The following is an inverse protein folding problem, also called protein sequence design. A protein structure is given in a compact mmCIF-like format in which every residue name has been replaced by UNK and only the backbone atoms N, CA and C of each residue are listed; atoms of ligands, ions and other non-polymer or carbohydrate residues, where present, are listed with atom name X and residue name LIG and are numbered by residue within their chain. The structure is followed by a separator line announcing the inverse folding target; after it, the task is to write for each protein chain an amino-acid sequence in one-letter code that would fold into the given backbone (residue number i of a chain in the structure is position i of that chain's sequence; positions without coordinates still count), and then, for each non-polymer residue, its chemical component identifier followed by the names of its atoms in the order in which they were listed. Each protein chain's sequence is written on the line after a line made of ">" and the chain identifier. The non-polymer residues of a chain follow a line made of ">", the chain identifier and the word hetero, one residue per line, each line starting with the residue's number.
data_IF_890797369158
#
_entry.id   IF_890797369158
#
_cell.length_a   1.000
_cell.length_b   1.000
_cell.length_c   1.000
_cell.angle_alpha   90.00
_cell.angle_beta   90.00
_cell.angle_gamma   90.00
#
_symmetry.space_group_name_H-M   'P 1'
#
loop_
_entity.id
_entity.type
_entity.pdbx_description
1 polymer ?
#
# COMPACT_ATOMS: atom_id res chain seq x y z
N UNK A 1 -54.58 30.85 -20.93
CA UNK A 1 -53.91 31.41 -19.64
C UNK A 1 -53.44 30.69 -18.59
N UNK A 2 -54.14 29.38 -18.72
CA UNK A 2 -53.74 28.18 -17.58
C UNK A 2 -52.15 27.33 -18.38
N UNK A 3 -52.33 27.48 -19.94
CA UNK A 3 -50.91 26.79 -20.38
C UNK A 3 -49.08 27.83 -19.70
N UNK A 4 -49.26 29.33 -19.92
CA UNK A 4 -48.73 30.07 -19.62
C UNK A 4 -48.19 30.12 -18.26
N UNK A 5 -49.11 29.74 -16.80
CA UNK A 5 -48.43 29.17 -15.61
C UNK A 5 -47.75 28.07 -15.37
N UNK A 6 -47.95 26.90 -16.38
CA UNK A 6 -47.40 25.72 -16.39
C UNK A 6 -45.71 25.95 -16.54
N UNK A 7 -45.95 26.47 -17.98
CA UNK A 7 -44.82 26.78 -18.29
C UNK A 7 -43.83 27.25 -17.53
N UNK A 8 -44.41 28.06 -17.06
CA UNK A 8 -43.30 29.46 -16.20
C UNK A 8 -42.85 28.24 -14.31
N UNK A 9 -44.14 27.51 -14.23
CA UNK A 9 -43.61 26.71 -12.98
C UNK A 9 -42.76 25.49 -13.32
N UNK A 10 -42.38 25.19 -14.40
CA UNK A 10 -41.61 24.36 -15.14
C UNK A 10 -40.33 24.85 -14.94
N UNK A 11 -40.20 25.64 -15.82
CA UNK A 11 -39.02 26.98 -15.60
C UNK A 11 -38.20 27.03 -14.21
N UNK A 12 -39.55 27.69 -13.50
CA UNK A 12 -38.85 27.97 -12.03
C UNK A 12 -38.09 26.56 -11.19
N UNK A 13 -39.11 25.31 -11.51
CA UNK A 13 -38.00 24.42 -10.86
C UNK A 13 -37.15 23.64 -11.47
N UNK A 14 -37.08 23.93 -13.04
CA UNK A 14 -35.54 23.37 -14.03
C UNK A 14 -34.66 24.53 -12.87
N UNK A 15 -35.02 25.67 -12.81
CA UNK A 15 -34.07 26.80 -12.61
C UNK A 15 -33.43 26.37 -10.88
N UNK A 16 -34.47 26.02 -10.12
CA UNK A 16 -33.95 25.61 -8.40
C UNK A 16 -33.30 24.59 -8.38
N UNK A 17 -33.91 23.30 -9.32
CA UNK A 17 -33.10 22.23 -9.19
C UNK A 17 -31.41 21.96 -9.54
N UNK A 18 -31.30 22.77 -10.68
CA UNK A 18 -29.75 22.69 -11.39
C UNK A 18 -28.48 23.37 -10.44
N UNK A 19 -28.32 24.00 -9.62
CA UNK A 19 -27.70 24.55 -8.19
C UNK A 19 -27.43 23.38 -7.21
N UNK A 20 -28.25 22.10 -7.55
CA UNK A 20 -28.06 21.00 -6.78
C UNK A 20 -27.35 19.79 -7.27
N UNK A 21 -27.31 20.67 -8.46
CA UNK A 21 -26.43 19.22 -9.32
C UNK A 21 -24.84 19.50 -10.05
N UNK A 22 -24.58 20.94 -9.61
CA UNK A 22 -23.12 21.47 -9.96
C UNK A 22 -22.51 21.64 -8.23
N UNK A 23 -23.33 21.03 -6.80
CA UNK A 23 -22.46 21.15 -6.02
C UNK A 23 -21.73 19.34 -5.54
N UNK A 24 -21.94 18.86 -6.18
CA UNK A 24 -21.11 17.52 -6.38
C UNK A 24 -19.96 17.72 -7.10
N UNK A 25 -19.19 18.77 -7.00
CA UNK A 25 -17.66 18.85 -6.59
C UNK A 25 -17.16 17.59 -5.49
N UNK A 26 -16.95 16.37 -5.75
CA UNK A 26 -16.34 15.45 -5.10
C UNK A 26 -14.62 16.54 -5.26
N UNK A 27 -14.46 16.72 -3.96
CA UNK A 27 -12.90 17.13 -3.90
C UNK A 27 -12.26 15.89 -4.19
N UNK A 28 -11.79 16.14 -5.24
CA UNK A 28 -10.42 15.53 -5.92
C UNK A 28 -9.70 15.55 -4.63
N UNK A 29 -9.45 14.36 -3.75
CA UNK A 29 -8.71 14.31 -2.50
C UNK A 29 -7.12 14.03 -3.38
N UNK A 30 -6.21 14.56 -3.45
CA UNK A 30 -5.18 14.09 -3.86
C UNK A 30 -4.76 13.24 -3.24
N UNK A 31 -4.96 11.40 -2.99
CA UNK A 31 -4.90 10.84 -2.88
C UNK A 31 -3.25 10.75 -2.48
N UNK A 32 -2.70 10.31 -1.14
CA UNK A 32 -1.32 10.23 -0.94
C UNK A 32 -0.06 10.19 -2.13
N UNK A 33 0.25 11.12 -2.57
CA UNK A 33 1.08 11.52 -3.59
C UNK A 33 2.61 10.78 -2.85
N UNK A 34 3.00 9.64 -3.34
CA UNK A 34 4.15 8.73 -3.36
C UNK A 34 4.91 9.61 -4.08
N UNK A 35 5.42 11.07 -3.80
CA UNK A 35 6.30 12.00 -4.96
C UNK A 35 7.22 11.93 -3.84
N UNK A 36 8.48 11.79 -5.25
CA UNK A 36 9.86 12.11 -4.68
C UNK A 36 9.69 13.25 -4.87
N UNK A 37 8.91 14.86 -4.10
CA UNK A 37 8.84 15.78 -4.36
C UNK A 37 9.60 16.72 -3.72
N UNK A 38 10.65 16.33 -3.00
CA UNK A 38 11.72 16.99 -2.53
C UNK A 38 12.94 16.59 -3.39
N UNK A 39 13.00 16.08 -4.33
CA UNK A 39 13.98 15.55 -5.37
C UNK A 39 14.09 16.86 -6.54
N UNK A 40 15.65 17.34 -7.13
CA UNK A 40 15.44 18.16 -7.89
C UNK A 40 15.89 17.51 -9.21
N UNK A 41 16.13 18.01 -10.14
CA UNK A 41 16.43 17.74 -11.65
C UNK A 41 17.86 16.81 -11.54
N UNK A 42 18.42 17.70 -11.01
CA UNK A 42 19.86 17.24 -10.89
C UNK A 42 20.19 16.06 -10.07
N UNK A 43 19.45 15.67 -9.10
CA UNK A 43 18.89 14.37 -8.46
C UNK A 43 19.16 13.49 -9.63
N UNK A 44 18.43 13.22 -10.52
CA UNK A 44 18.39 12.33 -11.47
C UNK A 44 19.55 12.53 -13.06
N UNK A 45 19.62 13.53 -13.29
CA UNK A 45 19.72 14.29 -14.59
C UNK A 45 21.00 14.72 -14.48
N UNK A 46 22.49 14.76 -15.17
CA UNK A 46 23.87 15.37 -15.41
C UNK A 46 23.32 16.83 -15.93
N UNK A 47 22.53 17.34 -16.50
CA UNK A 47 21.84 18.40 -16.78
C UNK A 47 20.48 18.54 -16.41
N UNK A 48 20.18 19.89 -15.91
CA UNK A 48 18.56 20.21 -15.74
C UNK A 48 18.22 21.02 -17.05
N UNK A 49 16.46 21.15 -17.33
CA UNK A 49 16.29 21.75 -18.26
C UNK A 49 15.05 20.59 -18.90
N UNK A 50 14.17 21.17 -20.16
CA UNK A 50 13.72 20.72 -21.10
C UNK A 50 14.22 19.37 -21.66
N UNK A 51 13.93 18.08 -21.49
CA UNK A 51 14.20 16.86 -22.43
C UNK A 51 15.15 17.15 -23.74
N UNK A 52 15.83 16.36 -23.90
CA UNK A 52 16.45 14.81 -23.02
C UNK A 52 17.70 15.30 -22.90
N UNK A 53 18.28 15.89 -21.40
CA UNK A 53 19.04 15.17 -20.72
C UNK A 53 19.49 14.25 -20.12
N UNK A 54 20.65 13.47 -20.09
CA UNK A 54 20.86 12.54 -19.77
C UNK A 54 20.93 12.32 -18.44
N UNK A 55 20.44 10.98 -18.26
CA UNK A 55 20.71 10.80 -16.45
C UNK A 55 21.75 10.44 -16.17
N UNK A 56 22.24 10.93 -14.76
CA UNK A 56 23.95 10.47 -14.61
C UNK A 56 24.15 9.07 -14.43
N UNK A 57 23.19 8.21 -14.05
CA UNK A 57 24.00 6.71 -14.30
C UNK A 57 23.40 6.00 -15.71
N UNK A 58 24.08 6.95 -16.54
CA UNK A 58 23.24 6.21 -18.31
C UNK A 58 23.51 4.68 -18.38
N UNK A 59 24.14 4.36 -18.07
CA UNK A 59 24.78 2.92 -18.52
C UNK A 59 23.40 1.69 -17.50
N UNK A 60 23.21 2.20 -16.21
CA UNK A 60 22.42 1.47 -15.41
C UNK A 60 21.84 2.34 -14.57
N UNK A 61 20.36 3.01 -15.35
CA UNK A 61 19.28 3.70 -14.27
C UNK A 61 18.74 3.31 -13.16
N UNK A 62 18.85 2.03 -12.82
CA UNK A 62 18.66 1.17 -11.58
C UNK A 62 19.57 1.92 -10.56
N UNK A 63 20.56 1.93 -10.84
CA UNK A 63 21.64 2.77 -9.70
C UNK A 63 21.53 4.06 -8.69
N UNK A 64 20.95 5.06 -9.68
CA UNK A 64 19.71 6.10 -9.56
C UNK A 64 18.47 5.58 -8.19
N UNK A 65 18.05 4.58 -8.72
CA UNK A 65 16.97 4.28 -7.76
C UNK A 65 17.64 3.39 -6.81
N UNK A 66 18.52 3.11 -6.63
CA UNK A 66 19.01 1.81 -5.35
C UNK A 66 19.71 2.52 -4.16
N UNK A 67 20.76 4.02 -4.74
CA UNK A 67 20.94 4.82 -3.75
C UNK A 67 19.84 5.20 -2.70
N UNK A 68 18.24 5.14 -2.83
CA UNK A 68 17.48 5.35 -1.98
C UNK A 68 16.63 4.32 -1.63
N UNK A 69 16.29 3.54 -2.71
CA UNK A 69 15.87 2.49 -2.75
C UNK A 69 16.60 0.76 -2.68
N UNK A 70 16.11 0.20 -1.44
CA UNK A 70 17.40 -1.31 -1.53
C UNK A 70 16.45 -2.55 -2.18
N UNK A 71 15.95 -2.57 -3.63
CA UNK A 71 15.62 -3.61 -4.32
C UNK A 71 16.82 -5.01 -4.95
N UNK A 72 17.48 -4.55 -4.77
CA UNK A 72 19.01 -5.53 -5.18
C UNK A 72 18.57 -7.13 -4.66
N UNK A 73 17.99 -7.03 -3.73
CA UNK A 73 17.51 -8.79 -3.10
C UNK A 73 17.26 -9.19 -4.34
N UNK A 74 17.98 -10.55 -4.78
CA UNK A 74 17.62 -11.71 -5.75
C UNK A 74 16.24 -12.11 -5.01
N UNK A 75 15.43 -11.95 -3.90
CA UNK A 75 14.77 -12.86 -3.17
C UNK A 75 13.61 -11.90 -3.51
N UNK A 76 13.29 -10.64 -3.63
CA UNK A 76 12.33 -9.55 -3.58
C UNK A 76 11.39 -10.14 -5.50
N UNK A 77 10.12 -9.89 -5.48
CA UNK A 77 9.14 -10.38 -6.34
C UNK A 77 9.11 -8.83 -7.11
N UNK A 78 9.90 -7.97 -6.99
CA UNK A 78 9.89 -6.81 -7.75
C UNK A 78 10.97 -7.30 -8.86
N UNK A 79 10.44 -6.70 -10.13
CA UNK A 79 11.47 -7.78 -11.53
C UNK A 79 12.35 -6.55 -11.63
N UNK A 80 13.58 -6.91 -11.20
CA UNK A 80 15.04 -6.05 -11.12
C UNK A 80 16.33 -6.86 -11.82
N UNK A 81 16.51 -6.52 -12.93
CA UNK A 81 18.02 -7.38 -13.96
C UNK A 81 17.93 -8.58 -14.50
N UNK A 82 16.20 -8.75 -14.45
CA UNK A 82 15.94 -9.95 -14.93
C UNK A 82 16.18 -10.09 -16.43
N UNK A 83 16.58 -10.88 -16.82
CA UNK A 83 17.18 -11.45 -18.36
C UNK A 83 15.71 -12.04 -19.11
N UNK A 84 15.48 -11.23 -20.41
CA UNK A 84 14.16 -11.80 -20.78
C UNK A 84 14.07 -12.97 -21.41
N UNK A 85 14.64 -14.20 -20.85
CA UNK A 85 14.38 -15.65 -21.77
C UNK A 85 13.17 -16.22 -22.01
N UNK A 86 11.61 -15.54 -21.51
CA UNK A 86 10.65 -16.39 -21.72
C UNK A 86 9.32 -15.96 -21.76
N UNK A 87 9.31 -14.22 -21.70
CA UNK A 87 8.14 -14.02 -21.79
C UNK A 87 8.04 -12.90 -22.78
N UNK A 88 6.77 -12.56 -23.14
CA UNK A 88 6.33 -11.97 -24.48
C UNK A 88 5.97 -10.12 -23.57
N UNK A 89 7.44 -9.28 -23.42
CA UNK A 89 7.22 -7.98 -23.35
C UNK A 89 7.41 -6.99 -24.18
N UNK A 90 5.62 -6.41 -24.03
CA UNK A 90 5.14 -5.17 -25.09
C UNK A 90 6.11 -4.42 -25.45
N UNK A 91 6.39 -3.99 -26.34
CA UNK A 91 7.38 -3.05 -27.02
C UNK A 91 7.12 -1.79 -26.34
N UNK A 92 6.80 -1.37 -25.62
CA UNK A 92 6.35 0.50 -25.21
C UNK A 92 7.36 -0.16 -23.63
N UNK A 93 7.64 -1.14 -22.82
CA UNK A 93 8.53 -1.62 -22.43
C UNK A 93 9.49 -1.55 -22.45
N UNK A 94 10.32 -0.72 -22.34
CA UNK A 94 11.80 -0.34 -22.37
C UNK A 94 12.73 -1.26 -22.09
N UNK A 95 13.44 -2.33 -22.50
CA UNK A 95 14.38 -3.19 -21.97
C UNK A 95 15.54 -2.56 -22.60
N UNK A 96 16.76 -2.36 -21.50
CA UNK A 96 18.11 -1.51 -21.40
C UNK A 96 19.20 -2.92 -21.50
N UNK A 97 19.77 -3.13 -22.87
CA UNK A 97 20.49 -4.06 -22.75
C UNK A 97 19.96 -5.77 -22.82
N UNK A 98 18.44 -5.65 -23.36
CA UNK A 98 17.73 -6.70 -23.11
C UNK A 98 16.85 -7.04 -21.71
N UNK A 99 17.62 -6.56 -20.34
CA UNK A 99 17.25 -6.34 -18.96
C UNK A 99 16.08 -5.47 -19.04
N UNK A 100 15.14 -6.16 -17.93
CA UNK A 100 14.22 -5.36 -17.36
C UNK A 100 15.01 -4.62 -15.82
N UNK A 101 14.54 -3.63 -15.64
CA UNK A 101 15.36 -2.28 -15.02
C UNK A 101 14.22 -1.12 -14.15
N UNK A 102 14.58 -0.40 -13.22
CA UNK A 102 13.42 0.54 -12.90
C UNK A 102 12.43 0.89 -13.90
N UNK A 103 13.35 1.47 -15.12
CA UNK A 103 12.18 2.55 -15.91
C UNK A 103 11.81 1.79 -16.75
N UNK A 104 12.06 0.35 -17.04
CA UNK A 104 11.21 -0.38 -17.94
C UNK A 104 9.06 -0.02 -17.53
N UNK A 105 9.50 -0.41 -16.07
CA UNK A 105 8.22 -0.20 -14.75
C UNK A 105 7.78 1.18 -14.96
N UNK A 106 8.69 1.83 -14.28
CA UNK A 106 8.42 3.37 -13.50
C UNK A 106 8.69 4.10 -14.88
N UNK A 107 7.67 5.42 -14.71
CA UNK A 107 7.65 6.50 -15.13
C UNK A 107 7.88 7.67 -14.73
N UNK A 108 8.42 8.54 -14.12
CA UNK A 108 9.14 9.68 -13.56
C UNK A 108 8.08 10.95 -14.19
N UNK A 109 8.31 10.84 -15.45
CA UNK A 109 7.39 12.11 -15.92
C UNK A 109 6.61 11.54 -16.95
N UNK A 110 5.40 11.95 -17.25
CA UNK A 110 4.36 12.23 -18.01
C UNK A 110 3.78 13.62 -18.48
N UNK A 111 3.25 13.18 -19.64
CA UNK A 111 3.29 14.30 -20.52
C UNK A 111 3.85 15.47 -21.00
N UNK A 112 3.65 16.73 -21.45
CA UNK A 112 4.30 18.24 -21.45
C UNK A 112 4.75 18.50 -20.57
N UNK A 113 4.04 18.53 -19.75
CA UNK A 113 4.19 19.11 -18.55
C UNK A 113 5.40 17.83 -17.11
N UNK A 114 6.47 17.61 -17.56
CA UNK A 114 7.91 16.76 -16.47
C UNK A 114 7.80 17.21 -15.42
N UNK A 115 6.31 18.01 -14.97
CA UNK A 115 6.28 17.98 -13.56
C UNK A 115 5.43 16.51 -12.52
N UNK A 116 5.22 16.27 -13.43
CA UNK A 116 3.72 14.95 -13.27
C UNK A 116 4.42 13.84 -13.85
N UNK A 117 4.68 12.70 -13.06
CA UNK A 117 4.72 11.32 -13.15
C UNK A 117 3.41 9.97 -13.29
N UNK A 118 3.13 9.51 -14.50
CA UNK A 118 2.06 8.83 -14.62
C UNK A 118 1.51 8.48 -13.70
N UNK A 119 -0.07 7.75 -13.25
CA UNK A 119 -0.63 7.61 -12.17
C UNK A 119 0.31 6.19 -11.66
N UNK A 120 0.28 5.78 -10.54
CA UNK A 120 1.22 5.21 -9.37
C UNK A 120 2.58 5.12 -9.78
N UNK A 121 2.87 6.37 -10.64
CA UNK A 121 4.29 5.77 -11.77
C UNK A 121 4.62 5.17 -12.26
N UNK A 122 3.61 4.21 -13.03
CA UNK A 122 3.54 2.96 -13.67
C UNK A 122 3.71 3.10 -15.09
N UNK A 123 4.45 2.72 -16.27
CA UNK A 123 4.91 3.09 -17.69
C UNK A 123 3.06 2.44 -18.10
N UNK A 124 2.32 3.31 -19.18
CA UNK A 124 0.81 2.99 -19.71
C UNK A 124 -0.11 3.32 -18.91
N UNK A 125 0.26 3.58 -17.88
CA UNK A 125 -1.04 4.37 -16.20
C UNK A 125 -1.95 3.72 -16.53
N UNK A 126 -3.14 4.11 -15.97
CA UNK A 126 -4.08 4.06 -15.90
C UNK A 126 -4.95 2.26 -15.24
N UNK A 127 -3.77 1.71 -14.82
CA UNK A 127 -4.00 0.51 -14.68
C UNK A 127 -5.17 0.70 -13.26
N UNK A 128 -6.14 -0.42 -12.83
CA UNK A 128 -7.14 -0.12 -11.75
C UNK A 128 -6.82 -0.45 -10.18
N UNK A 129 -5.80 -1.20 -10.74
CA UNK A 129 -5.16 -2.60 -9.70
C UNK A 129 -3.14 -1.90 -9.78
N UNK A 130 -1.85 -1.63 -8.92
CA UNK A 130 -0.68 -1.98 -9.18
C UNK A 130 -0.15 -2.97 -9.68
N UNK A 131 -0.68 -4.26 -9.48
CA UNK A 131 -0.46 -5.42 -10.20
C UNK A 131 -1.46 -5.79 -11.32
N UNK A 132 -2.15 -4.54 -11.85
CA UNK A 132 -2.06 -4.78 -13.44
C UNK A 132 -1.34 -4.55 -14.77
N UNK A 133 -0.34 -4.24 -13.78
CA UNK A 133 0.87 -4.13 -14.78
C UNK A 133 1.68 -5.25 -15.18
N UNK A 134 1.80 -5.77 -13.86
CA UNK A 134 2.04 -7.35 -13.99
C UNK A 134 1.78 -8.43 -14.90
N UNK A 135 0.56 -8.15 -15.50
CA UNK A 135 -0.39 -9.18 -16.18
C UNK A 135 -0.07 -8.39 -17.47
N UNK A 136 0.85 -7.34 -17.73
CA UNK A 136 1.03 -6.95 -19.27
C UNK A 136 2.16 -8.13 -19.90
N UNK A 137 2.73 -8.72 -18.89
CA UNK A 137 3.83 -9.96 -19.60
C UNK A 137 3.46 -11.15 -18.67
N UNK A 138 2.96 -11.36 -17.33
CA UNK A 138 2.51 -12.44 -17.46
C UNK A 138 0.50 -12.63 -17.31
N UNK A 139 0.67 -14.40 -17.61
CA UNK A 139 -1.01 -14.70 -17.91
C UNK A 139 -1.36 -14.75 -16.19
N UNK A 140 -2.55 -14.04 -16.38
CA UNK A 140 -3.45 -13.55 -14.96
C UNK A 140 -3.69 -14.47 -13.93
N UNK A 141 -3.81 -15.77 -14.87
CA UNK A 141 -4.14 -16.83 -14.31
C UNK A 141 -3.48 -17.70 -12.98
N UNK A 142 -1.52 -17.53 -14.27
CA UNK A 142 -0.66 -18.23 -13.10
C UNK A 142 -0.22 -17.45 -12.48
N UNK A 143 -0.45 -15.91 -12.60
CA UNK A 143 0.02 -14.83 -11.46
C UNK A 143 -0.91 -14.86 -10.29
N UNK A 144 -2.21 -14.88 -10.81
CA UNK A 144 -2.99 -14.81 -9.39
C UNK A 144 -2.54 -15.61 -8.47
N UNK A 145 -2.09 -16.88 -8.48
CA UNK A 145 -2.06 -17.88 -7.80
C UNK A 145 -0.84 -17.25 -6.99
N UNK A 146 0.35 -16.42 -6.69
CA UNK A 146 1.29 -16.19 -5.85
C UNK A 146 0.27 -15.33 -5.11
N UNK A 147 0.46 -16.02 -3.58
CA UNK A 147 -0.37 -16.00 -2.69
C UNK A 147 0.72 -15.96 -1.73
N UNK A 148 1.04 -14.98 -1.03
CA UNK A 148 2.48 -15.20 0.53
C UNK A 148 1.73 -15.67 1.50
N UNK A 149 0.44 -15.37 1.29
CA UNK A 149 -0.52 -15.54 2.78
C UNK A 149 -0.99 -17.45 3.16
N UNK A 150 -0.68 -17.97 2.10
CA UNK A 150 -0.72 -19.26 1.62
C UNK A 150 0.54 -20.05 1.45
N UNK A 151 1.18 -19.68 1.38
CA UNK A 151 2.59 -20.79 0.74
C UNK A 151 3.90 -20.52 2.06
N UNK A 152 3.59 -20.40 3.11
CA UNK A 152 4.53 -20.21 4.15
C UNK A 152 4.87 -21.29 5.04
N UNK A 153 3.99 -22.64 4.70
CA UNK A 153 4.60 -23.62 4.76
C UNK A 153 4.51 -24.76 3.80
N UNK A 154 5.49 -25.13 3.96
CA UNK A 154 5.64 -27.00 2.87
C UNK A 154 4.77 -27.55 3.39
N UNK A 155 4.37 -28.93 2.27
CA UNK A 155 3.51 -29.85 2.78
C UNK A 155 4.05 -30.46 4.23
N UNK A 156 4.83 -30.74 4.60
CA UNK A 156 5.31 -31.49 5.84
C UNK A 156 5.11 -30.23 7.26
N UNK A 157 5.08 -29.03 6.72
CA UNK A 157 4.36 -28.11 7.47
C UNK A 157 5.71 -27.40 8.41
N UNK A 158 6.78 -27.68 7.48
CA UNK A 158 7.99 -26.87 7.88
C UNK A 158 8.23 -25.25 7.26
N UNK A 159 8.85 -24.63 7.53
CA UNK A 159 8.51 -22.99 7.19
C UNK A 159 9.08 -22.98 5.85
N UNK A 160 8.50 -22.51 4.51
CA UNK A 160 9.20 -21.46 3.06
C UNK A 160 9.67 -20.51 3.80
N UNK A 161 10.90 -20.48 4.27
CA UNK A 161 11.97 -19.32 4.56
C UNK A 161 11.82 -18.06 3.05
N UNK A 162 11.19 -18.53 2.04
CA UNK A 162 11.76 -18.19 0.47
C UNK A 162 10.41 -17.03 0.43
N UNK A 163 9.07 -17.52 1.11
CA UNK A 163 8.18 -16.69 1.03
C UNK A 163 8.03 -15.87 2.69
N UNK A 164 8.31 -15.70 3.44
CA UNK A 164 8.99 -15.03 5.27
C UNK A 164 9.46 -13.78 3.95
N UNK A 165 10.70 -13.89 3.54
CA UNK A 165 11.66 -13.07 2.69
C UNK A 165 10.98 -11.71 2.04
N UNK A 166 9.70 -12.02 1.25
CA UNK A 166 8.33 -10.91 0.39
C UNK A 166 8.24 -10.17 1.65
N UNK A 167 8.37 -10.38 2.78
CA UNK A 167 7.93 -9.17 4.03
C UNK A 167 9.12 -8.75 4.67
N UNK A 168 9.97 -10.02 5.64
CA UNK A 168 10.87 -9.86 6.03
C UNK A 168 12.15 -9.65 5.66
N UNK A 169 13.25 -8.95 5.98
CA UNK A 169 14.77 -8.68 5.97
C UNK A 169 15.36 -10.11 6.19
N UNK A 170 15.03 -10.72 7.14
CA UNK A 170 15.30 -11.79 7.95
C UNK A 170 13.95 -13.12 7.79
N UNK A 171 14.40 -14.27 8.15
CA UNK A 171 13.12 -15.39 8.25
C UNK A 171 13.36 -14.95 9.74
N UNK A 172 11.80 -14.59 10.33
CA UNK A 172 11.93 -15.08 11.60
C UNK A 172 11.76 -16.47 12.13
N UNK A 173 11.87 -16.73 13.69
CA UNK A 173 12.01 -17.37 14.37
C UNK A 173 10.59 -17.18 14.88
N UNK A 174 9.23 -18.29 14.76
CA UNK A 174 8.33 -17.88 14.82
C UNK A 174 7.99 -18.28 16.56
N UNK A 175 8.62 -19.28 17.18
CA UNK A 175 9.21 -20.02 18.56
C UNK A 175 9.33 -19.06 19.75
N UNK A 176 9.86 -18.07 18.92
CA UNK A 176 10.77 -16.81 19.90
C UNK A 176 10.96 -15.40 19.93
N UNK A 177 10.48 -14.99 18.37
CA UNK A 177 10.52 -13.60 18.17
C UNK A 177 9.63 -12.95 18.01
N UNK A 178 8.94 -11.95 18.98
CA UNK A 178 7.62 -10.92 18.77
C UNK A 178 7.99 -10.28 17.99
N UNK A 179 7.01 -9.38 17.70
CA UNK A 179 6.59 -8.17 17.00
C UNK A 179 8.10 -7.33 16.64
N UNK A 180 8.53 -6.78 18.18
CA UNK A 180 9.91 -6.16 18.04
C UNK A 180 11.49 -6.24 17.59
N UNK A 181 11.18 -7.96 17.92
CA UNK A 181 12.46 -8.23 17.09
C UNK A 181 12.50 -8.93 15.73
N UNK A 182 11.40 -8.79 14.94
CA UNK A 182 11.43 -9.29 13.63
C UNK A 182 11.87 -8.14 12.67
N UNK A 183 12.50 -8.11 11.43
CA UNK A 183 12.88 -6.85 10.62
C UNK A 183 12.30 -7.44 9.12
N UNK A 184 11.88 -6.14 9.04
CA UNK A 184 11.04 -5.75 7.35
C UNK A 184 12.03 -5.15 6.59
N UNK A 185 11.67 -5.74 5.06
CA UNK A 185 12.37 -5.24 3.98
C UNK A 185 11.75 -3.42 3.95
N UNK A 186 11.42 -3.17 4.51
CA UNK A 186 10.21 -2.03 4.28
C UNK A 186 9.08 -1.53 5.27
N UNK A 187 8.86 -0.28 5.17
CA UNK A 187 8.01 -0.07 6.34
C UNK A 187 6.68 -0.71 6.03
N UNK A 188 5.42 -1.63 7.02
CA UNK A 188 4.81 -2.91 6.88
C UNK A 188 3.38 -1.95 5.74
N UNK A 189 3.33 -1.32 6.22
CA UNK A 189 2.38 -0.60 5.07
C UNK A 189 2.54 -0.13 4.07
N UNK A 190 3.74 -0.19 3.41
CA UNK A 190 4.21 -0.16 2.02
C UNK A 190 4.97 -1.78 1.58
N UNK A 191 5.10 -2.67 2.46
CA UNK A 191 5.03 -3.98 2.08
C UNK A 191 3.39 -4.84 1.52
N UNK A 192 2.67 -4.39 2.37
CA UNK A 192 1.24 -4.08 2.25
C UNK A 192 0.56 -4.29 0.64
N UNK A 193 0.43 -2.82 0.77
CA UNK A 193 0.47 -1.44 -0.53
C UNK A 193 1.24 -2.12 -1.85
N UNK A 194 2.10 -3.22 -1.89
CA UNK A 194 3.15 -4.03 -2.88
C UNK A 194 1.53 -4.72 -3.52
N UNK A 195 0.47 -5.36 -3.07
CA UNK A 195 -0.10 -6.13 -3.34
C UNK A 195 -1.58 -5.38 -3.44
N UNK A 196 -2.10 -5.17 -2.03
CA UNK A 196 -3.83 -4.46 -1.98
C UNK A 196 -3.41 -2.91 -2.00
N UNK A 197 -4.87 -2.53 -2.00
CA UNK A 197 -4.77 -1.06 -2.55
C UNK A 197 -4.86 -0.61 -1.07
N UNK A 198 -4.72 0.77 -0.55
CA UNK A 198 -4.51 1.06 0.94
C UNK A 198 -6.60 1.10 0.86
N UNK A 199 -6.77 1.35 2.47
CA UNK A 199 -7.86 0.74 3.48
C UNK A 199 -8.32 2.70 2.01
N UNK A 200 -9.68 2.59 2.91
CA UNK A 200 -10.77 3.56 2.67
C UNK A 200 -9.78 5.09 3.13
N UNK A 201 -9.43 6.25 2.82
CA UNK A 201 -9.26 7.33 2.86
C UNK A 201 -9.42 7.76 4.57
N UNK A 202 -10.54 7.78 5.01
CA UNK A 202 -11.18 7.71 6.02
C UNK A 202 -10.98 7.31 7.26
N UNK A 203 -10.75 6.02 7.46
CA UNK A 203 -10.19 4.97 7.84
C UNK A 203 -8.66 5.29 8.41
N UNK A 204 -7.99 5.56 7.05
CA UNK A 204 -6.77 4.94 6.83
C UNK A 204 -6.19 6.59 7.84
N UNK A 205 -6.83 7.53 7.61
CA UNK A 205 -5.83 8.73 8.17
C UNK A 205 -6.33 8.91 9.26
N UNK A 206 -7.37 8.35 10.28
CA UNK A 206 -7.17 8.43 11.41
C UNK A 206 -6.71 7.02 12.46
N UNK A 207 -6.41 6.14 11.53
CA UNK A 207 -5.58 5.02 12.57
C UNK A 207 -4.15 4.26 12.48
N UNK A 208 -3.78 5.03 11.00
CA UNK A 208 -2.20 4.51 10.35
C UNK A 208 -1.31 5.66 10.32
N UNK A 209 -0.05 5.03 10.86
CA UNK A 209 1.26 5.72 10.92
C UNK A 209 1.07 6.93 12.00
N UNK A 210 0.44 6.95 13.04
CA UNK A 210 -0.07 7.37 14.34
C UNK A 210 1.07 6.95 15.18
N UNK A 211 1.64 7.68 15.92
CA UNK A 211 2.82 6.99 16.39
C UNK A 211 2.29 7.51 18.34
N UNK A 212 2.59 6.53 18.87
CA UNK A 212 2.22 6.50 20.27
C UNK A 212 2.62 8.26 20.84
N UNK A 213 2.13 8.93 21.36
CA UNK A 213 2.76 10.26 21.66
C UNK A 213 2.90 10.40 23.21
N UNK A 214 2.94 9.50 23.84
CA UNK A 214 3.10 9.61 25.53
C UNK A 214 1.98 10.89 26.07
N UNK A 215 1.15 11.11 25.27
CA UNK A 215 -0.05 12.17 25.44
C UNK A 215 -1.33 11.99 24.79
N UNK A 216 -2.34 12.34 25.57
CA UNK A 216 -3.93 12.47 25.22
C UNK A 216 -4.55 12.54 24.13
N UNK A 217 -4.10 11.53 23.10
CA UNK A 217 -5.12 11.82 21.70
C UNK A 217 -6.00 12.28 21.60
N UNK A 218 -5.90 13.65 21.42
CA UNK A 218 -7.06 14.54 21.13
C UNK A 218 -7.59 14.32 19.58
N UNK A 219 -8.73 13.25 19.82
CA UNK A 219 -9.35 12.82 18.67
C UNK A 219 -10.36 13.57 18.40
N UNK A 220 -10.44 14.82 18.92
CA UNK A 220 -11.69 15.91 18.22
C UNK A 220 -12.22 16.09 17.05
N UNK A 221 -11.44 15.36 16.22
CA UNK A 221 -12.45 15.32 14.86
C UNK A 221 -12.70 14.33 13.69
N UNK A 222 -13.74 13.38 14.30
CA UNK A 222 -14.83 13.08 13.23
C UNK A 222 -15.09 11.56 13.76
N UNK A 223 -16.39 11.90 14.07
CA UNK A 223 -17.37 10.01 14.00
C UNK A 223 -18.02 10.21 15.49
N UNK A 224 -17.98 11.01 16.23
CA UNK A 224 -18.38 10.84 17.69
C UNK A 224 -17.58 9.88 18.80
N UNK A 225 -16.46 9.13 18.23
CA UNK A 225 -16.41 8.16 19.13
C UNK A 225 -15.35 9.45 19.71
N UNK A 226 -15.45 10.26 20.82
CA UNK A 226 -14.20 11.08 21.90
C UNK A 226 -13.23 9.63 22.71
N UNK A 227 -12.43 9.00 22.13
CA UNK A 227 -12.20 7.90 23.06
C UNK A 227 -10.61 8.25 22.11
N UNK A 228 -10.00 8.25 23.32
CA UNK A 228 -8.56 8.11 23.54
C UNK A 228 -8.40 6.89 23.18
N UNK A 229 -7.66 5.85 22.12
CA UNK A 229 -7.37 5.04 22.56
C UNK A 229 -5.88 4.92 23.24
N UNK A 230 -5.92 4.88 24.54
CA UNK A 230 -4.87 4.45 25.88
C UNK A 230 -4.15 3.24 25.11
N UNK A 231 -2.68 3.05 24.87
CA UNK A 231 -2.12 1.52 24.96
C UNK A 231 -2.58 0.81 25.90
N UNK A 232 -3.04 1.51 27.44
CA UNK A 232 -3.51 0.68 28.66
C UNK A 232 -5.09 -0.10 27.79
N UNK A 233 -5.93 0.53 27.04
CA UNK A 233 -6.96 0.16 26.89
C UNK A 233 -6.23 -0.85 26.11
N UNK A 234 -5.99 -0.91 25.09
CA UNK A 234 -5.34 -1.82 23.96
C UNK A 234 -4.70 -3.38 25.17
N UNK A 235 -3.58 -3.48 25.76
CA UNK A 235 -3.44 -4.10 26.67
C UNK A 235 -4.56 -4.87 27.61
N UNK A 236 -5.49 -3.91 27.90
CA UNK A 236 -6.38 -4.73 28.84
C UNK A 236 -6.99 -5.80 27.55
N UNK A 237 -7.51 -4.90 26.19
CA UNK A 237 -8.13 -5.70 25.78
C UNK A 237 -7.17 -6.82 24.88
N UNK A 238 -6.34 -6.85 24.60
CA UNK A 238 -5.53 -8.37 24.42
C UNK A 238 -5.49 -9.02 25.51
N UNK A 239 -5.25 -8.51 26.79
CA UNK A 239 -5.69 -9.44 27.82
C UNK A 239 -6.85 -10.25 28.41
N UNK A 240 -8.15 -9.35 27.61
CA UNK A 240 -9.16 -10.39 27.71
C UNK A 240 -9.86 -10.84 26.72
N UNK A 241 -9.36 -10.53 25.46
CA UNK A 241 -9.91 -11.43 24.20
C UNK A 241 -8.85 -12.66 23.96
N UNK A 242 -7.86 -12.83 24.41
CA UNK A 242 -7.09 -13.69 23.78
C UNK A 242 -6.14 -13.37 22.49
N UNK A 243 -5.89 -12.11 21.98
CA UNK A 243 -5.13 -11.91 21.16
C UNK A 243 -3.78 -10.73 21.18
N UNK A 244 -3.17 -10.72 20.22
CA UNK A 244 -1.68 -9.78 20.12
C UNK A 244 -2.31 -8.43 18.72
N UNK A 245 -2.21 -7.33 19.37
CA UNK A 245 -2.03 -6.40 18.70
C UNK A 245 -0.70 -5.79 18.07
N UNK A 246 -0.18 -6.33 17.24
CA UNK A 246 1.86 -5.89 17.19
C UNK A 246 1.56 -4.55 16.61
N UNK A 247 2.56 -3.26 17.05
CA UNK A 247 2.54 -2.44 16.75
C UNK A 247 4.20 -2.42 15.95
N UNK A 248 4.12 -1.45 14.83
CA UNK A 248 5.67 -1.60 14.36
C UNK A 248 6.61 -1.34 15.17
N UNK A 249 8.28 -1.31 14.91
CA UNK A 249 9.00 -1.23 15.67
C UNK A 249 9.05 0.11 15.94
N UNK A 250 8.50 1.50 15.83
CA UNK A 250 8.18 2.94 16.08
C UNK A 250 6.76 2.97 16.79
N UNK A 251 6.03 1.55 17.46
CA UNK A 251 5.33 1.99 18.03
C UNK A 251 3.49 2.36 16.89
N UNK A 252 3.96 2.28 16.10
CA UNK A 252 2.79 2.44 15.37
C UNK A 252 1.57 1.55 14.72
N UNK A 253 0.61 2.05 14.90
CA UNK A 253 -0.53 1.04 14.53
C UNK A 253 -0.17 0.69 12.51
N UNK A 254 -0.42 -0.49 12.40
CA UNK A 254 -0.03 -0.86 10.94
C UNK A 254 -1.31 -1.67 10.67
N UNK A 255 -1.50 -2.09 8.67
CA UNK A 255 -2.53 -3.50 8.66
C UNK A 255 -2.06 -4.60 9.71
N UNK A 256 -0.68 -5.08 10.10
CA UNK A 256 -0.58 -6.18 10.81
C UNK A 256 -1.01 -5.96 12.34
N UNK A 257 -1.75 -4.80 12.37
CA UNK A 257 -2.36 -4.75 13.89
C UNK A 257 -3.36 -5.40 14.14
N UNK A 258 -4.36 -5.00 12.85
CA UNK A 258 -5.50 -5.69 12.56
C UNK A 258 -5.68 -6.94 12.28
N UNK A 259 -5.01 -6.92 10.95
CA UNK A 259 -5.18 -8.20 10.40
C UNK A 259 -3.62 -9.14 10.22
N UNK A 260 -3.95 -10.35 10.04
CA UNK A 260 -3.10 -11.55 10.49
C UNK A 260 -2.26 -12.15 9.22
N UNK A 261 -1.52 -11.83 8.60
CA UNK A 261 -0.89 -12.35 7.08
C UNK A 261 -0.65 -13.56 7.32
N UNK A 262 -0.21 -14.10 7.96
CA UNK A 262 0.71 -15.37 7.78
C UNK A 262 -0.60 -16.48 8.20
N UNK A 263 -0.49 -17.73 7.38
CA UNK A 263 -0.72 -18.74 7.02
C UNK A 263 -1.54 -19.62 8.06
N UNK A 264 -2.08 -20.09 8.77
CA UNK A 264 -2.35 -20.80 9.82
C UNK A 264 -1.39 -21.95 10.28
N UNK A 265 -0.80 -22.09 11.73
CA UNK A 265 0.25 -22.88 11.44
C UNK A 265 1.49 -22.22 11.65
N UNK A 266 1.92 -21.02 11.21
CA UNK A 266 3.33 -20.47 11.13
C UNK A 266 3.64 -19.80 12.73
N UNK A 267 2.58 -19.21 13.39
CA UNK A 267 2.83 -18.63 14.37
C UNK A 267 2.25 -19.48 15.43
N UNK A 268 3.16 -19.96 16.27
CA UNK A 268 3.28 -20.58 17.32
C UNK A 268 2.71 -20.10 18.64
N UNK A 269 2.50 -19.21 18.79
CA UNK A 269 2.25 -18.73 20.08
C UNK A 269 0.26 -18.29 19.27
N UNK A 270 -0.39 -19.34 20.32
CA UNK A 270 -1.76 -18.70 19.98
C UNK A 270 -2.77 -16.98 19.87
N UNK A 271 -2.03 -16.48 20.57
CA UNK A 271 -2.86 -15.10 20.16
C UNK A 271 -2.44 -14.41 19.62
N UNK A 272 -1.11 -14.27 19.22
CA UNK A 272 -0.33 -13.91 18.10
C UNK A 272 -0.97 -14.84 16.62
N UNK A 273 -1.36 -16.03 16.69
CA UNK A 273 -1.91 -16.34 15.58
C UNK A 273 -3.19 -16.61 15.15
N UNK A 274 -4.03 -15.49 15.77
CA UNK A 274 -5.36 -15.05 15.98
C UNK A 274 -5.44 -14.18 14.59
N UNK A 275 -6.68 -15.02 14.08
CA UNK A 275 -7.04 -13.88 12.52
C UNK A 275 -6.27 -14.83 11.73
N UNK A 276 -5.25 -15.62 11.29
CA UNK A 276 -4.84 -16.56 10.03
C UNK A 276 -5.58 -16.76 9.66
N UNK A 277 -5.42 -17.08 8.32
CA UNK A 277 -6.75 -18.06 7.62
C UNK A 277 -8.08 -17.52 7.39
N UNK A 278 -8.46 -16.52 8.48
CA UNK A 278 -9.77 -16.22 8.31
C UNK A 278 -9.87 -15.31 7.04
N UNK A 279 -11.47 -14.99 6.49
CA UNK A 279 -11.62 -14.81 5.08
C UNK A 279 -11.22 -12.92 5.14
N UNK A 280 -10.96 -12.61 6.16
CA UNK A 280 -10.94 -11.06 6.27
C UNK A 280 -9.62 -10.73 6.86
N UNK A 281 -8.75 -12.32 7.85
CA UNK A 281 -7.13 -11.92 8.37
C UNK A 281 -7.43 -11.26 9.72
N UNK A 282 -8.27 -10.97 10.22
CA UNK A 282 -8.77 -10.15 11.19
C UNK A 282 -8.57 -10.67 12.58
N UNK A 283 -7.64 -10.18 12.99
CA UNK A 283 -7.35 -10.65 14.89
C UNK A 283 -8.48 -10.18 15.64
N UNK A 284 -8.92 -9.46 15.57
CA UNK A 284 -10.58 -8.43 16.00
C UNK A 284 -11.48 -9.13 15.86
N UNK A 285 -12.42 -9.37 17.27
CA UNK A 285 -13.64 -10.45 16.63
C UNK A 285 -14.80 -9.04 17.19
N UNK A 286 -14.15 -8.05 18.26
CA UNK A 286 -15.03 -7.05 19.07
C UNK A 286 -14.89 -5.71 17.63
N UNK A 287 -14.17 -5.58 16.50
CA UNK A 287 -13.60 -4.56 15.72
C UNK A 287 -13.11 -3.43 16.50
N UNK A 288 -13.71 -2.36 16.50
CA UNK A 288 -13.98 -0.80 17.57
C UNK A 288 -14.02 -1.27 18.25
N UNK A 289 -14.51 -1.63 19.47
CA UNK A 289 -14.26 -2.12 20.78
C UNK A 289 -13.48 -2.84 21.12
N UNK A 290 -12.53 -3.93 20.45
CA UNK A 290 -11.40 -4.15 20.94
C UNK A 290 -10.01 -3.39 21.38
N UNK A 291 -10.62 -1.99 20.37
CA UNK A 291 -9.01 -0.70 20.92
C UNK A 291 -10.02 0.39 21.26
N UNK A 292 -11.15 0.51 21.60
CA UNK A 292 -11.97 2.05 22.00
C UNK A 292 -12.63 1.34 23.38
N UNK A 293 -13.09 2.28 24.16
CA UNK A 293 -14.42 2.42 25.10
C UNK A 293 -15.09 2.10 24.54
N UNK A 294 -16.35 1.11 24.88
CA UNK A 294 -17.72 1.36 24.46
C UNK A 294 -18.28 2.54 25.24
N UNK A 295 -18.89 3.72 24.57
CA UNK A 295 -19.91 4.50 24.94
C UNK A 295 -21.05 4.00 25.06
#
# INVERSE_FOLDING_TARGET
>A
MNTFKNKLLLLILVALLMPILNSCSFPFISGMQMTHSGLTCDSCHEKTGKSPYELREKDNPSDLCNSCHNYQDPKDHHPFQLENSSLNIPYYFRLRKGKMDCLTCHRMHSGDNYSKGTPMLLVGGGYRKRRDICFQCHKKEAYNDINPHTEMLYPDQTLNYYTCRLCHASPPNPEIDGAKDVEFKSAIHFLCWRCHPPMNSDFFDIHFLKKDSGKPFDLTLMHGFSGEVAFDTMKEKEAKNDFILPLDPRGRLTCSTCHNPHQPGVMVNRKAAKGAGSKNRLRLTGKCSDCHESK
#
